data_IF_262884006382
#
_entry.id   IF_262884006382
#
_cell.length_a   1.000
_cell.length_b   1.000
_cell.length_c   1.000
_cell.angle_alpha   90.00
_cell.angle_beta   90.00
_cell.angle_gamma   90.00
#
_symmetry.space_group_name_H-M   'P 1'
#
loop_
_entity.id
_entity.type
_entity.pdbx_description
1 polymer ?
#
# COMPACT_ATOMS: atom_id res chain seq x y z
N UNK A 1 38.66 3.01 18.56
CA UNK A 1 39.25 4.54 18.20
C UNK A 1 38.14 5.22 16.89
N UNK A 2 37.60 6.22 16.99
CA UNK A 2 36.97 7.55 17.57
C UNK A 2 35.65 6.98 17.86
N UNK A 3 34.84 7.27 19.20
CA UNK A 3 32.90 7.80 19.16
C UNK A 3 33.57 9.45 18.51
N UNK A 4 32.52 9.91 17.93
CA UNK A 4 32.37 11.08 17.72
C UNK A 4 31.15 11.59 18.61
N UNK A 5 31.16 12.52 19.78
CA UNK A 5 30.17 12.86 20.53
C UNK A 5 30.03 14.29 19.65
N UNK A 6 28.22 14.01 19.49
CA UNK A 6 27.73 15.39 18.38
C UNK A 6 27.25 15.79 19.76
N UNK A 7 27.95 17.10 20.58
CA UNK A 7 27.85 18.32 20.94
C UNK A 7 26.85 19.13 20.53
N UNK A 8 25.82 18.91 21.13
CA UNK A 8 24.17 19.85 20.45
C UNK A 8 24.63 21.38 20.87
N UNK A 9 25.25 22.34 19.77
CA UNK A 9 24.54 23.73 20.79
C UNK A 9 23.56 24.01 20.02
N UNK A 10 22.41 24.35 20.91
CA UNK A 10 21.16 25.17 20.94
C UNK A 10 21.48 26.41 20.19
N UNK A 11 20.93 26.53 18.83
CA UNK A 11 20.51 27.66 18.07
C UNK A 11 21.23 27.42 17.16
N UNK A 12 22.49 26.53 16.26
CA UNK A 12 22.98 26.30 15.08
C UNK A 12 22.06 25.60 14.00
N UNK A 13 22.16 26.06 13.39
CA UNK A 13 21.01 24.93 11.74
C UNK A 13 22.26 24.01 11.47
N UNK A 14 22.12 23.06 11.66
CA UNK A 14 22.65 21.66 11.30
C UNK A 14 23.25 21.90 10.38
N UNK A 15 24.20 21.81 10.04
CA UNK A 15 25.15 21.85 8.67
C UNK A 15 25.37 19.70 8.89
N UNK A 16 24.87 18.97 9.05
CA UNK A 16 25.10 17.54 8.37
C UNK A 16 24.47 17.30 7.61
N UNK A 17 24.62 16.95 6.48
CA UNK A 17 24.38 16.34 4.90
C UNK A 17 23.67 14.65 5.16
N UNK A 18 23.84 14.39 6.70
CA UNK A 18 22.49 12.92 7.55
C UNK A 18 21.88 13.48 8.33
N UNK A 19 21.23 14.76 8.49
CA UNK A 19 20.14 14.98 9.00
C UNK A 19 19.11 14.83 8.83
N UNK A 20 18.59 13.94 8.42
CA UNK A 20 17.50 13.54 7.94
C UNK A 20 16.56 14.39 9.09
N UNK A 21 16.33 15.25 8.60
CA UNK A 21 15.24 16.64 9.29
C UNK A 21 14.31 16.35 9.18
N UNK A 22 13.75 15.16 10.13
CA UNK A 22 12.21 14.20 10.33
C UNK A 22 10.80 15.09 9.89
N UNK A 23 11.51 15.49 8.28
CA UNK A 23 9.70 16.30 8.11
C UNK A 23 8.35 15.76 8.18
N UNK A 24 7.69 16.21 9.25
CA UNK A 24 6.59 15.94 9.79
C UNK A 24 5.33 17.04 9.32
N UNK A 25 4.40 15.60 8.67
CA UNK A 25 3.54 16.53 8.17
C UNK A 25 2.23 16.19 8.72
N UNK A 26 1.31 16.96 8.45
CA UNK A 26 -0.02 17.04 9.15
C UNK A 26 -0.85 17.12 8.22
N UNK A 27 -1.91 16.44 8.30
CA UNK A 27 -3.18 16.40 7.43
C UNK A 27 -4.40 16.41 7.79
N UNK A 28 -5.21 17.43 8.51
CA UNK A 28 -6.10 17.76 9.01
C UNK A 28 -7.53 17.58 7.92
N UNK A 29 -8.56 17.11 8.71
CA UNK A 29 -9.86 17.12 7.62
C UNK A 29 -10.76 18.35 8.17
N UNK A 30 -10.98 19.03 7.59
CA UNK A 30 -11.70 20.53 7.99
C UNK A 30 -12.73 20.25 7.71
N UNK A 31 -13.55 19.52 6.51
CA UNK A 31 -14.95 19.54 6.46
C UNK A 31 -15.24 17.84 6.08
N UNK A 32 -15.92 17.07 6.13
CA UNK A 32 -16.77 16.35 5.71
C UNK A 32 -18.37 16.14 5.11
N UNK A 33 -18.90 15.73 4.00
CA UNK A 33 -20.20 15.25 4.06
C UNK A 33 -20.25 13.93 4.03
N UNK A 34 -21.48 13.38 4.37
CA UNK A 34 -22.03 11.99 4.20
C UNK A 34 -21.01 11.02 4.95
N UNK A 35 -20.38 11.25 5.98
CA UNK A 35 -19.78 10.33 6.56
C UNK A 35 -20.52 9.88 7.82
N UNK A 36 -20.53 8.50 7.87
CA UNK A 36 -21.22 7.90 9.34
C UNK A 36 -20.40 8.43 10.55
N UNK A 37 -21.39 9.01 11.70
CA UNK A 37 -20.61 9.01 12.85
C UNK A 37 -19.66 7.99 13.60
N UNK A 38 -19.72 6.90 12.91
CA UNK A 38 -19.00 5.94 13.87
C UNK A 38 -18.06 5.66 12.49
N UNK A 39 -18.16 6.20 11.80
CA UNK A 39 -16.78 5.64 10.95
C UNK A 39 -15.54 5.82 11.10
N UNK A 40 -14.90 5.08 10.35
CA UNK A 40 -13.30 5.06 10.54
C UNK A 40 -12.43 5.76 9.46
N UNK A 41 -11.97 6.87 9.40
CA UNK A 41 -10.74 6.89 8.26
C UNK A 41 -9.42 6.73 8.40
N UNK A 42 -9.09 6.16 7.75
CA UNK A 42 -7.25 5.50 7.46
C UNK A 42 -7.06 6.34 5.80
N UNK A 43 -5.51 7.10 6.53
CA UNK A 43 -5.30 7.98 5.67
C UNK A 43 -3.75 7.36 5.66
N UNK A 44 -3.27 6.60 4.50
CA UNK A 44 -2.41 6.52 4.24
C UNK A 44 -0.77 7.45 3.68
N UNK A 45 -0.05 7.42 3.57
CA UNK A 45 0.99 8.30 3.37
C UNK A 45 2.34 7.86 2.91
N UNK A 46 2.66 7.30 1.60
CA UNK A 46 3.36 6.43 1.37
C UNK A 46 3.28 5.28 1.95
N UNK A 47 4.23 4.57 2.89
CA UNK A 47 4.18 3.53 3.94
C UNK A 47 3.29 3.60 5.01
N UNK A 48 3.21 4.61 5.39
CA UNK A 48 3.03 4.89 6.91
C UNK A 48 1.18 4.94 6.81
N UNK A 49 -0.24 3.74 7.19
CA UNK A 49 -1.42 3.77 6.79
C UNK A 49 -1.33 4.50 8.35
N UNK A 50 -2.53 5.36 8.69
CA UNK A 50 -3.09 5.89 10.43
C UNK A 50 -4.41 5.36 10.17
N UNK A 51 -5.11 4.82 10.84
CA UNK A 51 -6.23 4.62 11.02
C UNK A 51 -6.90 4.77 12.16
N UNK A 52 -8.35 5.82 12.26
CA UNK A 52 -8.56 6.63 13.75
C UNK A 52 -10.39 6.80 12.77
N UNK A 53 -11.09 6.60 14.66
CA UNK A 53 -12.32 7.30 14.48
C UNK A 53 -12.41 8.36 13.67
N UNK A 54 -13.19 8.41 12.52
CA UNK A 54 -13.64 9.92 12.41
C UNK A 54 -13.72 11.33 12.94
N UNK A 55 -13.22 11.95 13.05
CA UNK A 55 -13.44 13.43 13.74
C UNK A 55 -12.98 15.04 13.02
N UNK A 56 -13.92 15.73 12.71
CA UNK A 56 -13.60 16.90 12.16
C UNK A 56 -12.97 17.77 13.19
N UNK A 57 -11.91 18.28 11.83
CA UNK A 57 -10.62 18.99 12.91
C UNK A 57 -9.56 18.32 13.54
N UNK A 58 -9.33 17.01 13.17
CA UNK A 58 -8.28 15.98 14.05
C UNK A 58 -7.56 16.20 12.76
N UNK A 59 -6.04 16.26 12.95
CA UNK A 59 -4.33 16.21 12.41
C UNK A 59 -4.25 14.63 12.39
N UNK A 60 -3.83 13.98 11.15
CA UNK A 60 -2.82 12.90 11.11
C UNK A 60 -1.54 13.23 10.77
N UNK A 61 -0.48 13.32 12.04
CA UNK A 61 0.49 13.42 11.87
C UNK A 61 1.36 12.53 10.91
N UNK A 62 2.19 12.48 10.19
CA UNK A 62 3.29 11.53 9.98
C UNK A 62 4.70 12.06 9.46
N UNK A 63 5.67 11.44 10.21
CA UNK A 63 6.93 11.60 10.60
C UNK A 63 7.95 10.85 9.43
N UNK A 64 9.22 11.34 9.18
CA UNK A 64 9.93 10.58 8.51
C UNK A 64 9.07 11.16 6.44
N UNK A 65 8.04 11.67 6.17
CA UNK A 65 7.60 11.75 5.16
C UNK A 65 8.26 13.27 4.27
N UNK A 66 9.01 12.45 3.14
CA UNK A 66 9.43 13.37 2.31
C UNK A 66 8.48 13.92 1.26
N UNK A 67 7.98 15.24 2.26
CA UNK A 67 7.03 16.24 1.21
C UNK A 67 7.20 16.38 0.18
N UNK A 68 8.80 16.55 -0.83
CA UNK A 68 9.40 16.97 -1.72
C UNK A 68 9.11 14.98 -2.78
N UNK A 69 8.99 14.35 -2.66
CA UNK A 69 8.61 12.98 -3.54
C UNK A 69 7.78 12.83 -4.42
N UNK A 70 6.65 13.85 -4.12
CA UNK A 70 5.41 13.53 -4.78
C UNK A 70 4.29 12.38 -4.79
N UNK A 71 4.76 11.94 -3.29
CA UNK A 71 3.91 10.80 -3.06
C UNK A 71 2.39 10.89 -3.11
N UNK A 72 1.63 10.42 -3.53
CA UNK A 72 0.04 9.76 -3.32
C UNK A 72 -0.56 9.80 -2.12
N UNK A 73 -1.16 10.33 -1.14
CA UNK A 73 -2.10 10.27 -0.51
C UNK A 73 -3.49 9.36 -0.25
N UNK A 74 -3.62 8.44 0.77
CA UNK A 74 -4.80 7.48 0.09
C UNK A 74 -5.77 7.83 1.16
N UNK A 75 -6.83 8.21 0.78
CA UNK A 75 -7.71 8.11 2.02
C UNK A 75 -9.33 7.09 1.88
N UNK A 76 -9.41 6.07 2.49
CA UNK A 76 -10.06 5.23 3.11
C UNK A 76 -11.19 5.11 4.23
N UNK A 77 -12.47 5.41 3.83
CA UNK A 77 -13.75 5.33 4.89
C UNK A 77 -14.04 3.73 5.24
N UNK A 78 -14.01 3.81 6.60
CA UNK A 78 -14.35 2.36 7.09
C UNK A 78 -15.63 2.67 8.15
N UNK A 79 -16.53 1.90 7.69
CA UNK A 79 -18.07 1.75 8.65
C UNK A 79 -17.49 0.58 10.02
N UNK A 80 -17.82 0.98 11.29
CA UNK A 80 -17.55 -0.17 12.09
C UNK A 80 -18.65 -1.98 12.05
N UNK A 81 -17.83 -2.81 11.93
CA UNK A 81 -19.45 -3.89 11.23
C UNK A 81 -19.66 -4.40 12.99
N UNK A 82 -18.52 -4.08 13.73
CA UNK A 82 -19.27 -5.24 14.75
C UNK A 82 -17.66 -4.95 16.06
N UNK A 83 -17.99 -5.52 17.41
CA UNK A 83 -17.03 -5.15 18.63
C UNK A 83 -17.29 -6.59 19.19
N UNK A 84 -15.99 -7.31 19.51
CA UNK A 84 -16.10 -8.33 20.62
C UNK A 84 -14.51 -8.37 21.44
N UNK A 85 -15.17 -8.09 22.93
CA UNK A 85 -13.99 -8.07 23.70
C UNK A 85 -14.09 -9.43 24.53
N UNK A 86 -12.55 -10.17 24.08
CA UNK A 86 -12.62 -11.46 24.87
C UNK A 86 -11.03 -11.39 25.53
N UNK A 87 -11.10 -12.33 26.63
CA UNK A 87 -10.09 -13.02 27.64
C UNK A 87 -8.71 -13.27 26.69
N UNK A 88 -7.00 -12.52 27.48
CA UNK A 88 -6.34 -13.18 26.71
C UNK A 88 -6.28 -14.54 27.07
N UNK A 89 -4.81 -14.99 26.72
CA UNK A 89 -4.81 -16.31 26.90
C UNK A 89 -4.36 -16.49 27.89
N UNK A 90 -4.58 -18.03 28.88
CA UNK A 90 -4.55 -17.77 30.25
C UNK A 90 -2.46 -18.58 30.28
N UNK A 91 -1.90 -18.75 28.87
CA UNK A 91 -0.76 -18.92 29.24
C UNK A 91 0.08 -18.56 27.71
N UNK A 92 1.04 -17.48 28.44
CA UNK A 92 1.77 -16.27 27.26
C UNK A 92 2.63 -17.46 26.67
N UNK A 93 2.80 -18.81 27.19
CA UNK A 93 3.89 -19.21 26.77
C UNK A 93 3.76 -20.29 25.80
N UNK A 94 2.06 -20.17 25.73
CA UNK A 94 1.83 -21.68 24.54
C UNK A 94 1.24 -21.07 23.65
N UNK A 95 1.13 -21.48 22.43
CA UNK A 95 0.22 -21.63 21.03
C UNK A 95 -1.21 -21.82 21.47
N UNK A 96 -2.46 -20.73 21.23
CA UNK A 96 -3.77 -21.28 21.16
C UNK A 96 -4.51 -20.71 20.71
N UNK A 97 -5.35 -21.61 20.05
CA UNK A 97 -6.31 -21.30 18.80
C UNK A 97 -7.68 -20.87 19.27
N UNK A 98 -8.41 -19.32 19.17
CA UNK A 98 -9.81 -19.27 19.78
C UNK A 98 -10.81 -19.00 18.45
N UNK A 99 -12.05 -19.62 18.68
CA UNK A 99 -13.21 -19.38 17.79
C UNK A 99 -13.73 -18.02 18.19
N UNK A 100 -13.71 -17.29 17.41
CA UNK A 100 -14.72 -15.61 18.10
C UNK A 100 -15.71 -15.50 16.84
N UNK A 101 -16.99 -14.69 17.82
CA UNK A 101 -18.27 -14.65 17.27
C UNK A 101 -18.29 -13.08 16.98
N UNK A 102 -17.78 -12.33 16.57
CA UNK A 102 -17.93 -10.56 16.51
C UNK A 102 -19.68 -10.74 15.58
N UNK A 103 -20.79 -9.85 16.87
CA UNK A 103 -21.62 -9.39 16.59
C UNK A 103 -21.78 -8.23 15.71
N UNK A 104 -22.42 -8.08 14.77
CA UNK A 104 -22.70 -6.90 13.66
C UNK A 104 -23.70 -6.11 13.79
N UNK A 105 -23.57 -5.27 13.57
CA UNK A 105 -24.54 -3.65 13.77
C UNK A 105 -25.86 -4.35 12.70
N UNK A 106 -25.42 -4.72 11.63
CA UNK A 106 -26.54 -4.70 10.32
C UNK A 106 -26.47 -5.81 9.69
N UNK A 107 -26.12 -7.77 10.16
CA UNK A 107 -26.14 -8.21 9.26
C UNK A 107 -25.92 -9.58 10.18
N UNK A 108 -25.21 -10.91 10.00
CA UNK A 108 -24.93 -11.97 10.44
C UNK A 108 -23.65 -11.95 11.44
N UNK A 109 -23.15 -12.41 12.64
CA UNK A 109 -21.86 -12.37 13.44
C UNK A 109 -20.89 -12.79 12.31
N UNK A 110 -19.79 -12.36 12.66
CA UNK A 110 -18.69 -12.25 11.89
C UNK A 110 -18.01 -13.37 12.16
N UNK A 111 -17.66 -15.07 11.86
CA UNK A 111 -16.66 -15.94 13.01
C UNK A 111 -15.49 -15.88 12.53
N UNK A 112 -15.02 -16.13 12.90
CA UNK A 112 -12.78 -15.70 13.06
C UNK A 112 -12.17 -17.05 13.85
N UNK A 113 -11.14 -17.67 13.35
CA UNK A 113 -10.33 -17.96 14.29
C UNK A 113 -8.71 -17.59 14.44
N UNK A 114 -8.69 -17.28 15.57
CA UNK A 114 -7.48 -16.37 15.99
C UNK A 114 -6.40 -17.23 16.13
N UNK A 115 -5.43 -17.18 15.89
CA UNK A 115 -3.77 -17.94 16.74
C UNK A 115 -3.34 -17.11 17.24
N UNK A 116 -3.12 -17.52 18.40
CA UNK A 116 -2.20 -16.68 19.40
C UNK A 116 -0.79 -17.23 19.49
N UNK A 117 0.54 -16.89 19.20
CA UNK A 117 1.47 -17.84 19.05
C UNK A 117 2.80 -16.54 20.10
N UNK A 118 3.29 -17.07 21.07
CA UNK A 118 4.48 -16.39 21.44
C UNK A 118 5.71 -15.99 20.49
N UNK A 119 6.14 -14.61 20.61
CA UNK A 119 7.23 -14.13 19.25
C UNK A 119 8.37 -14.43 20.13
N UNK A 120 9.41 -15.11 19.75
CA UNK A 120 10.43 -14.63 20.50
C UNK A 120 11.96 -13.70 19.70
N UNK A 121 12.58 -13.00 20.06
CA UNK A 121 13.13 -11.92 19.65
C UNK A 121 14.12 -12.12 18.87
N UNK A 122 14.01 -12.11 17.23
CA UNK A 122 15.15 -12.51 16.70
C UNK A 122 16.07 -11.49 16.73
N UNK A 123 17.48 -11.99 15.86
CA UNK A 123 18.51 -11.26 16.24
C UNK A 123 18.72 -10.03 15.22
N UNK A 124 18.57 -8.77 15.92
CA UNK A 124 18.77 -7.46 15.23
C UNK A 124 18.77 -6.99 13.57
N UNK A 125 20.14 -7.71 13.37
CA UNK A 125 21.03 -7.42 12.05
C UNK A 125 20.15 -8.04 10.90
N UNK A 126 19.23 -9.57 10.94
CA UNK A 126 19.12 -9.94 10.04
C UNK A 126 17.83 -8.83 9.47
N UNK A 127 17.46 -8.79 10.63
CA UNK A 127 15.67 -7.61 10.97
C UNK A 127 15.80 -6.42 9.61
N UNK A 128 16.76 -5.59 10.24
CA UNK A 128 17.67 -4.55 9.34
C UNK A 128 17.75 -4.69 7.51
N UNK A 129 17.99 -5.76 7.41
CA UNK A 129 18.58 -5.54 5.96
C UNK A 129 17.55 -6.44 5.09
N UNK A 130 16.45 -7.70 5.92
CA UNK A 130 15.13 -7.86 5.53
C UNK A 130 14.26 -6.45 5.38
N UNK A 131 14.27 -5.84 6.60
CA UNK A 131 13.23 -4.56 6.55
C UNK A 131 13.74 -3.65 5.24
N UNK A 132 15.34 -3.32 5.42
CA UNK A 132 15.34 -2.43 3.31
C UNK A 132 14.68 -3.22 2.43
N UNK A 133 14.87 -4.25 2.19
CA UNK A 133 14.47 -4.96 0.84
C UNK A 133 12.97 -5.19 1.15
N UNK A 134 12.33 -5.33 1.96
CA UNK A 134 10.96 -5.07 2.17
C UNK A 134 10.39 -3.91 2.00
N UNK A 135 11.00 -2.01 2.13
CA UNK A 135 10.36 -1.41 2.27
C UNK A 135 10.74 -0.76 0.71
N UNK A 136 12.02 -1.16 -0.34
CA UNK A 136 12.30 -0.98 -1.60
C UNK A 136 11.23 -1.49 -2.20
N UNK A 137 10.85 -2.70 -1.81
CA UNK A 137 9.92 -3.43 -2.48
C UNK A 137 8.34 -2.90 -2.31
N UNK A 138 7.87 -1.85 -1.08
CA UNK A 138 6.44 -1.40 -1.14
C UNK A 138 6.78 -0.28 -1.38
N UNK A 139 8.17 0.37 -1.22
CA UNK A 139 7.59 2.05 -2.02
C UNK A 139 7.57 1.72 -4.07
N UNK A 140 8.65 0.54 -4.38
CA UNK A 140 8.14 0.25 -5.58
C UNK A 140 6.88 0.26 -6.00
N UNK A 141 6.23 -0.93 -5.41
CA UNK A 141 4.58 -1.19 -5.18
C UNK A 141 3.58 0.45 -4.75
N UNK A 142 3.89 1.15 -4.29
CA UNK A 142 3.27 2.39 -3.62
C UNK A 142 3.70 2.89 -5.13
N UNK A 143 4.68 3.33 -5.40
CA UNK A 143 4.87 3.95 -7.22
C UNK A 143 4.30 3.59 -8.22
N UNK A 144 4.18 2.40 -8.55
CA UNK A 144 3.54 2.44 -9.59
C UNK A 144 1.62 2.13 -9.30
N UNK A 145 1.04 2.03 -8.21
CA UNK A 145 -0.09 2.15 -7.54
C UNK A 145 -0.54 3.40 -7.36
N UNK A 146 0.30 4.34 -7.23
CA UNK A 146 -0.07 5.60 -6.83
C UNK A 146 -0.56 6.25 -8.41
N UNK A 147 0.44 5.92 -9.29
CA UNK A 147 0.45 6.20 -11.14
C UNK A 147 -0.75 5.61 -11.95
N UNK A 148 -1.25 4.78 -11.24
CA UNK A 148 -1.97 3.68 -12.12
C UNK A 148 -1.49 2.96 -13.03
N UNK A 149 -0.18 2.40 -13.03
CA UNK A 149 0.72 1.92 -14.16
C UNK A 149 0.74 0.24 -13.63
N UNK A 150 0.71 -0.07 -12.17
CA UNK A 150 0.69 -1.39 -11.75
C UNK A 150 -0.59 -2.35 -12.74
N UNK A 151 -1.85 -1.93 -12.58
CA UNK A 151 -2.76 -2.69 -13.47
C UNK A 151 -2.28 -2.91 -14.83
N UNK A 152 -1.77 -1.94 -15.92
CA UNK A 152 -1.37 -1.87 -17.62
C UNK A 152 -0.19 -3.05 -17.68
N UNK A 153 0.86 -2.97 -16.47
CA UNK A 153 2.12 -3.21 -16.45
C UNK A 153 1.48 -4.79 -16.27
N UNK A 154 0.70 -4.87 -15.21
CA UNK A 154 0.43 -6.78 -14.89
C UNK A 154 -0.44 -7.06 -16.12
N UNK A 155 -1.53 -6.55 -16.66
CA UNK A 155 -2.16 -6.59 -17.81
C UNK A 155 -1.55 -7.04 -19.26
N UNK A 156 -0.61 -6.28 -19.62
CA UNK A 156 0.60 -6.52 -20.32
C UNK A 156 1.24 -7.69 -20.54
N UNK A 157 1.78 -8.02 -19.43
CA UNK A 157 2.45 -9.11 -18.78
C UNK A 157 1.94 -10.27 -19.12
N UNK A 158 0.58 -10.12 -18.74
CA UNK A 158 -0.14 -11.89 -19.00
C UNK A 158 -0.52 -11.66 -20.41
N UNK A 159 -1.13 -10.91 -21.09
CA UNK A 159 -1.23 -10.74 -22.75
C UNK A 159 -0.11 -11.08 -23.18
N UNK A 160 1.28 -10.79 -23.19
CA UNK A 160 2.47 -11.72 -23.85
C UNK A 160 2.57 -12.57 -23.69
N UNK A 161 2.98 -13.31 -22.38
CA UNK A 161 2.64 -14.83 -21.86
C UNK A 161 1.76 -15.36 -22.70
N UNK A 162 0.49 -14.93 -22.61
CA UNK A 162 -0.75 -16.03 -23.46
C UNK A 162 -0.13 -15.49 -24.68
N UNK A 163 0.18 -14.42 -25.36
CA UNK A 163 0.38 -14.45 -27.18
C UNK A 163 1.29 -14.76 -27.57
N UNK A 164 2.39 -14.60 -26.40
CA UNK A 164 3.89 -15.34 -27.25
C UNK A 164 4.17 -14.92 -28.70
N UNK A 165 3.96 -13.62 -28.99
CA UNK A 165 4.53 -12.62 -30.12
C UNK A 165 5.88 -12.82 -30.07
N UNK A 166 5.97 -13.37 -31.97
CA UNK A 166 7.59 -13.17 -32.21
C UNK A 166 8.62 -12.14 -32.11
N UNK A 167 7.63 -10.60 -31.60
CA UNK A 167 8.22 -9.89 -31.14
C UNK A 167 7.70 -9.09 -29.63
N UNK A 168 8.23 -9.93 -29.01
CA UNK A 168 7.60 -8.98 -27.41
C UNK A 168 7.78 -7.65 -27.39
N UNK A 169 8.70 -7.20 -27.58
CA UNK A 169 9.10 -5.40 -27.57
C UNK A 169 8.15 -4.97 -28.10
N UNK A 170 7.55 -4.75 -29.55
CA UNK A 170 6.76 -4.20 -30.36
C UNK A 170 5.29 -4.48 -29.57
N UNK A 171 5.25 -5.36 -29.35
CA UNK A 171 4.31 -5.93 -28.51
C UNK A 171 3.88 -4.86 -27.68
N UNK A 172 4.74 -5.03 -27.02
CA UNK A 172 4.90 -4.41 -25.76
C UNK A 172 4.18 -2.73 -25.59
N UNK A 173 5.40 -2.02 -26.81
CA UNK A 173 5.20 -1.06 -27.19
C UNK A 173 3.79 -0.66 -27.72
N UNK A 174 2.64 -0.88 -28.28
CA UNK A 174 1.52 -1.55 -28.97
C UNK A 174 0.54 -1.47 -27.98
N UNK A 175 0.44 -2.05 -27.24
CA UNK A 175 -0.16 -2.50 -25.64
C UNK A 175 0.23 -1.07 -24.92
N UNK A 176 0.94 -0.64 -24.86
CA UNK A 176 1.03 1.40 -23.70
C UNK A 176 0.55 2.16 -24.79
N UNK A 177 0.48 1.77 -26.04
CA UNK A 177 0.14 2.50 -26.63
C UNK A 177 -1.29 2.71 -26.82
N UNK A 178 -1.93 1.41 -27.33
CA UNK A 178 -3.80 1.57 -26.72
C UNK A 178 -4.13 1.95 -25.40
N UNK A 179 -3.81 1.25 -24.49
CA UNK A 179 -4.10 1.82 -23.27
C UNK A 179 -3.83 3.54 -22.67
N UNK A 180 -2.98 3.97 -23.29
CA UNK A 180 -2.37 5.41 -23.24
C UNK A 180 -3.83 6.37 -24.10
N UNK A 181 -4.28 6.17 -25.12
CA UNK A 181 -5.07 5.91 -25.87
C UNK A 181 -6.45 6.14 -24.99
N UNK A 182 -7.17 4.34 -24.86
CA UNK A 182 -7.90 4.29 -24.22
C UNK A 182 -8.01 5.35 -22.65
N UNK A 183 -6.99 6.39 -22.48
CA UNK A 183 -7.29 6.81 -21.50
C UNK A 183 -7.43 8.44 -21.61
N UNK A 184 -6.78 8.78 -22.99
CA UNK A 184 -6.94 9.92 -23.37
C UNK A 184 -8.18 10.43 -23.95
N UNK A 185 -8.62 9.13 -24.57
CA UNK A 185 -10.38 9.25 -25.44
C UNK A 185 -11.26 8.40 -24.98
N UNK A 186 -12.39 9.11 -24.51
CA UNK A 186 -13.64 8.41 -24.25
C UNK A 186 -14.69 7.72 -25.64
N UNK A 187 -13.48 6.74 -26.14
CA UNK A 187 -14.19 6.05 -27.27
C UNK A 187 -13.97 4.43 -26.78
N UNK A 188 -14.69 4.07 -27.19
CA UNK A 188 -15.60 2.49 -26.97
C UNK A 188 -14.38 1.71 -27.49
N UNK A 189 -13.82 0.60 -27.04
CA UNK A 189 -12.82 -0.65 -27.59
C UNK A 189 -13.36 -0.66 -28.65
N UNK A 190 -12.07 -0.97 -29.54
CA UNK A 190 -12.16 -1.06 -30.98
C UNK A 190 -11.96 -2.48 -31.10
N UNK A 191 -12.38 -3.52 -32.03
CA UNK A 191 -12.68 -4.51 -32.15
C UNK A 191 -10.83 -5.56 -31.98
N UNK A 192 -10.63 -5.98 -31.76
CA UNK A 192 -9.77 -7.21 -31.27
C UNK A 192 -8.86 -7.38 -32.91
N UNK A 193 -7.97 -6.77 -33.03
CA UNK A 193 -7.33 -7.70 -34.65
C UNK A 193 -7.05 -9.26 -34.22
N UNK A 194 -7.89 -10.28 -34.78
CA UNK A 194 -8.07 -11.19 -35.19
C UNK A 194 -6.21 -11.76 -35.39
N UNK A 195 -6.34 -13.31 -34.70
CA UNK A 195 -4.81 -13.83 -34.97
C UNK A 195 -4.81 -14.20 -36.84
N UNK A 196 -3.86 -13.72 -37.02
CA UNK A 196 -3.64 -14.32 -38.63
C UNK A 196 -3.21 -15.63 -38.43
N UNK A 197 -4.06 -16.92 -38.53
CA UNK A 197 -3.92 -17.81 -38.54
C UNK A 197 -2.93 -18.44 -40.67
N UNK A 198 -2.62 -18.96 -40.09
CA UNK A 198 -1.42 -19.67 -41.21
C UNK A 198 -2.28 -19.79 -42.68
N UNK A 199 -1.22 -19.46 -43.85
CA UNK A 199 -2.10 -19.97 -44.89
C UNK A 199 -1.58 -21.41 -45.43
N UNK A 200 -2.90 -21.81 -45.96
CA UNK A 200 -2.22 -23.76 -46.55
C UNK A 200 -1.70 -23.40 -47.39
N UNK A 201 -0.75 -24.43 -47.61
CA UNK A 201 0.43 -25.13 -48.73
C UNK A 201 -0.68 -25.15 -49.71
N UNK A 202 -0.39 -24.95 -51.05
CA UNK A 202 -1.11 -25.57 -51.91
C UNK A 202 -0.56 -26.71 -52.73
N UNK A 203 -1.11 -28.10 -53.22
CA UNK A 203 -0.73 -29.18 -53.30
C UNK A 203 0.07 -29.77 -54.06
#
# INVERSE_FOLDING_TARGET
ARGGACLLVPGSPCRCTSCLCDKTMHITIVEAGDLPSDAFLSVRVGETKRLRPFKVGEAFTFKGVDASSGGCIQFDAYEKLGSLMTRGPEDASKESLQDVSIPTAHGPSISAKIRVSPTEPQPVEKREKLQTRHKLALDAKNYLDCNDIWGPVQGMLHALLKNRPQDPVGYMIAYLTDAQDARHGGGAPGPRPAPQGERPAPA
#
